data_IF_444012028390
#
_entry.id   IF_444012028390
#
_cell.length_a   1.000
_cell.length_b   1.000
_cell.length_c   1.000
_cell.angle_alpha   90.00
_cell.angle_beta   90.00
_cell.angle_gamma   90.00
#
_symmetry.space_group_name_H-M   'P 1'
#
loop_
_entity.id
_entity.type
_entity.pdbx_description
1 polymer ?
#
# COMPACT_ATOMS: atom_id res chain seq x y z
N UNK A 1 -21.18 21.06 -6.61
CA UNK A 1 -21.50 19.67 -7.10
C UNK A 1 -21.08 18.65 -5.60
N UNK A 2 -21.87 18.25 -4.95
CA UNK A 2 -20.99 17.27 -3.89
C UNK A 2 -21.70 15.83 -4.90
N UNK A 3 -19.83 15.61 -4.45
CA UNK A 3 -19.54 14.12 -4.99
C UNK A 3 -20.06 12.99 -4.30
N UNK A 4 -20.96 12.33 -5.32
CA UNK A 4 -21.35 11.01 -4.18
C UNK A 4 -19.88 10.22 -4.51
N UNK A 5 -20.02 10.15 -2.82
CA UNK A 5 -18.77 8.98 -2.54
C UNK A 5 -19.49 7.46 -3.44
N UNK A 6 -18.47 7.33 -3.55
CA UNK A 6 -18.91 5.37 -4.02
C UNK A 6 -19.22 5.06 -3.17
N UNK A 7 -20.11 3.58 -2.99
CA UNK A 7 -20.48 2.94 -2.43
C UNK A 7 -19.24 1.86 -1.49
N UNK A 8 -18.64 1.83 -2.67
CA UNK A 8 -17.44 0.99 -1.68
C UNK A 8 -16.51 1.67 -0.54
N UNK A 9 -15.86 2.79 -1.09
CA UNK A 9 -15.06 3.83 -0.21
C UNK A 9 -16.04 4.14 1.17
N UNK A 10 -17.69 4.49 1.39
CA UNK A 10 -18.41 4.56 1.95
C UNK A 10 -18.21 3.16 2.91
N UNK A 11 -18.54 1.72 3.06
CA UNK A 11 -18.10 0.96 3.14
C UNK A 11 -16.86 0.42 3.89
N UNK A 12 -15.93 0.86 3.31
CA UNK A 12 -14.76 0.73 4.09
C UNK A 12 -14.13 1.58 5.15
N UNK A 13 -15.22 3.03 5.08
CA UNK A 13 -14.63 4.04 5.86
C UNK A 13 -15.92 3.27 6.86
N UNK A 14 -17.27 2.64 7.12
CA UNK A 14 -17.81 1.99 7.87
C UNK A 14 -17.29 1.08 8.65
N UNK A 15 -16.29 0.22 8.02
CA UNK A 15 -15.79 -1.04 8.67
C UNK A 15 -14.78 -0.77 9.53
N UNK A 16 -13.85 0.56 8.83
CA UNK A 16 -12.43 0.78 9.70
C UNK A 16 -13.43 1.43 11.02
N UNK A 17 -14.50 2.53 11.01
CA UNK A 17 -14.66 2.79 12.33
C UNK A 17 -15.47 1.78 13.21
N UNK A 18 -15.76 0.83 12.90
CA UNK A 18 -16.61 -0.02 13.55
C UNK A 18 -15.26 -0.75 14.13
N UNK A 19 -14.14 -1.12 13.25
CA UNK A 19 -12.98 -2.00 14.05
C UNK A 19 -12.51 -1.45 14.92
N UNK A 20 -12.23 0.05 14.79
CA UNK A 20 -11.46 0.72 16.15
C UNK A 20 -12.48 1.03 17.18
N UNK A 21 -14.14 1.10 17.08
CA UNK A 21 -14.57 0.88 18.44
C UNK A 21 -14.74 -0.42 19.05
N UNK A 22 -14.86 -1.26 18.06
CA UNK A 22 -14.14 -2.64 18.46
C UNK A 22 -13.06 -2.94 18.87
N UNK A 23 -11.89 -2.36 18.96
CA UNK A 23 -10.52 -2.87 19.74
C UNK A 23 -10.86 -1.68 20.74
N UNK A 24 -11.42 -0.43 20.82
CA UNK A 24 -11.33 0.07 22.15
C UNK A 24 -12.61 -0.33 22.98
N UNK A 25 -13.67 -0.94 22.41
CA UNK A 25 -14.25 -1.73 23.53
C UNK A 25 -13.95 -3.05 23.83
N UNK A 26 -12.84 -3.78 23.48
CA UNK A 26 -12.13 -4.70 23.79
C UNK A 26 -11.20 -4.23 24.98
N UNK A 27 -10.42 -2.76 24.51
CA UNK A 27 -9.44 -2.28 25.66
C UNK A 27 -10.65 -2.14 27.08
N UNK A 28 -11.51 -1.57 26.87
CA UNK A 28 -12.35 -1.06 27.80
C UNK A 28 -12.69 -2.50 28.73
N UNK A 29 -13.06 -3.13 27.79
CA UNK A 29 -14.25 -4.68 28.52
C UNK A 29 -12.78 -5.73 29.04
N UNK A 30 -11.47 -5.60 29.02
CA UNK A 30 -10.31 -6.50 29.41
C UNK A 30 -9.23 -5.70 29.76
N UNK A 31 -9.66 -4.64 30.01
CA UNK A 31 -8.13 -3.81 30.23
C UNK A 31 -6.74 -3.29 29.59
N UNK A 32 -5.88 -2.38 29.56
CA UNK A 32 -4.84 -2.05 28.43
C UNK A 32 -3.67 -2.84 28.72
N UNK A 33 -3.48 -3.27 29.88
CA UNK A 33 -2.11 -4.76 30.12
C UNK A 33 -2.52 -5.99 29.01
N UNK A 34 -3.29 -6.71 29.58
CA UNK A 34 -3.71 -7.77 28.94
C UNK A 34 -3.64 -7.57 27.54
N UNK A 35 -4.68 -6.87 26.88
CA UNK A 35 -4.74 -6.36 25.47
C UNK A 35 -3.31 -6.17 25.00
N UNK A 36 -2.31 -5.27 25.84
CA UNK A 36 -0.79 -5.04 25.44
C UNK A 36 -0.60 -6.01 25.17
N UNK A 37 0.09 -6.73 26.34
CA UNK A 37 0.59 -8.31 26.35
C UNK A 37 0.09 -9.35 25.02
N UNK A 38 -0.91 -9.30 24.45
CA UNK A 38 -1.51 -9.96 23.15
C UNK A 38 -1.50 -9.64 22.45
N UNK A 39 -1.00 -8.28 21.86
CA UNK A 39 -0.67 -7.62 20.76
C UNK A 39 0.62 -7.87 21.02
N UNK A 40 1.43 -7.48 21.50
CA UNK A 40 2.56 -7.62 22.13
C UNK A 40 3.15 -9.61 21.21
N UNK A 41 2.27 -10.16 21.49
CA UNK A 41 3.06 -11.63 21.64
C UNK A 41 2.62 -11.89 20.10
N UNK A 42 1.36 -11.30 19.55
CA UNK A 42 1.21 -11.94 18.26
C UNK A 42 1.01 -10.89 17.07
N UNK A 43 2.18 -9.39 17.18
CA UNK A 43 2.40 -8.07 16.41
C UNK A 43 2.74 -8.63 15.12
N UNK A 44 3.73 -9.56 14.91
CA UNK A 44 3.75 -10.46 13.43
C UNK A 44 2.97 -11.18 12.74
N UNK A 45 1.63 -11.49 13.45
CA UNK A 45 0.77 -11.80 12.79
C UNK A 45 -0.22 -11.16 12.52
N UNK A 46 -0.44 -9.75 13.29
CA UNK A 46 -1.21 -8.97 12.86
C UNK A 46 -0.81 -7.92 11.89
N UNK A 47 0.45 -7.78 12.04
CA UNK A 47 1.20 -6.82 11.17
C UNK A 47 0.40 -7.99 9.71
N UNK A 48 0.91 -8.92 9.57
CA UNK A 48 0.95 -9.91 8.24
C UNK A 48 -0.54 -9.68 7.76
N UNK A 49 -1.43 -9.35 9.12
CA UNK A 49 -3.28 -9.41 8.48
C UNK A 49 -3.22 -8.15 8.24
N UNK A 50 -2.75 -7.22 8.61
CA UNK A 50 -2.82 -5.81 8.01
C UNK A 50 -2.68 -5.32 6.78
N UNK A 51 -1.60 -6.35 6.41
CA UNK A 51 -1.43 -6.14 5.08
C UNK A 51 -1.96 -6.80 3.86
N UNK A 52 -2.32 -8.20 4.23
CA UNK A 52 -3.17 -8.95 3.69
C UNK A 52 -4.85 -8.11 3.62
N UNK A 53 -5.25 -7.37 4.42
CA UNK A 53 -6.51 -6.94 4.95
C UNK A 53 -6.28 -5.49 3.74
N UNK A 54 -5.17 -4.64 3.45
CA UNK A 54 -4.95 -3.67 2.65
C UNK A 54 -5.24 -4.18 1.04
N UNK A 55 -4.32 -5.58 1.51
CA UNK A 55 -4.46 -6.01 -0.10
C UNK A 55 -5.88 -6.48 -0.54
N UNK A 56 -6.43 -7.38 0.28
CA UNK A 56 -7.65 -7.65 -0.57
C UNK A 56 -8.55 -6.39 -0.71
N UNK A 57 -8.85 -5.48 0.04
CA UNK A 57 -9.54 -4.52 0.11
C UNK A 57 -8.93 -3.00 -1.09
N UNK A 58 -7.76 -3.84 -1.45
CA UNK A 58 -7.10 -2.65 -2.56
C UNK A 58 -7.07 -1.22 -1.48
N UNK A 59 -6.74 -0.95 -0.04
CA UNK A 59 -5.96 -0.06 0.13
C UNK A 59 -4.59 0.28 0.41
N UNK A 60 -4.22 1.43 -0.86
CA UNK A 60 -3.36 1.90 -0.93
C UNK A 60 -3.04 3.29 -0.09
N UNK A 61 -1.65 3.74 0.20
CA UNK A 61 -1.08 4.76 1.00
C UNK A 61 -1.31 6.21 -0.31
N UNK A 62 -1.43 5.66 -1.06
CA UNK A 62 -0.90 6.99 -2.26
C UNK A 62 -3.04 7.49 -2.67
N UNK A 63 -3.03 8.70 -2.41
CA UNK A 63 -3.63 9.05 -3.10
C UNK A 63 -3.75 9.28 -5.20
N UNK A 64 -4.39 8.16 -5.72
CA UNK A 64 -4.16 7.77 -7.07
C UNK A 64 -5.07 8.13 -7.79
N UNK A 65 -5.48 9.94 -6.73
CA UNK A 65 -6.51 10.61 -7.32
C UNK A 65 -6.32 11.14 -9.27
N UNK A 66 -4.71 11.82 -8.92
CA UNK A 66 -4.69 12.33 -10.52
C UNK A 66 -4.66 11.36 -11.93
N UNK A 67 -4.38 9.99 -11.11
CA UNK A 67 -4.71 9.11 -12.50
C UNK A 67 -6.34 9.22 -12.97
N UNK A 68 -7.92 8.42 -11.76
CA UNK A 68 -8.60 8.89 -11.78
C UNK A 68 -9.05 10.11 -12.81
N UNK A 69 -8.52 10.98 -12.74
CA UNK A 69 -8.86 12.28 -13.67
C UNK A 69 -8.54 11.76 -14.97
N UNK A 70 -6.82 11.02 -15.16
CA UNK A 70 -6.61 11.19 -16.45
C UNK A 70 -6.99 10.53 -17.08
N UNK A 71 -7.86 9.32 -16.69
CA UNK A 71 -8.83 8.04 -17.03
C UNK A 71 -10.42 8.03 -17.11
N UNK A 72 -10.43 9.70 -16.81
CA UNK A 72 -11.87 10.38 -16.92
C UNK A 72 -12.99 10.09 -15.78
N UNK A 73 -12.53 9.69 -14.79
CA UNK A 73 -12.96 9.57 -13.30
C UNK A 73 -12.84 10.84 -12.43
N UNK A 74 -13.67 10.77 -11.11
CA UNK A 74 -13.72 11.55 -10.62
C UNK A 74 -12.32 11.17 -9.24
N UNK A 75 -12.04 11.96 -8.91
CA UNK A 75 -10.34 12.12 -8.20
C UNK A 75 -10.69 11.75 -7.00
N UNK A 76 -11.95 11.52 -6.01
CA UNK A 76 -12.13 10.90 -5.27
C UNK A 76 -12.73 9.58 -4.82
N UNK A 77 -12.58 8.83 -6.37
CA UNK A 77 -13.39 7.50 -6.27
C UNK A 77 -12.73 6.35 -5.26
N UNK A 78 -11.34 6.83 -5.35
CA UNK A 78 -10.52 5.71 -4.64
C UNK A 78 -9.66 6.22 -3.31
N UNK A 79 -10.00 7.37 -3.11
CA UNK A 79 -9.84 8.34 -1.66
C UNK A 79 -10.48 7.51 -0.73
N UNK A 80 -9.79 6.75 0.36
CA UNK A 80 -10.71 6.69 1.69
C UNK A 80 -11.05 7.45 2.43
N UNK A 81 -9.97 8.27 3.03
CA UNK A 81 -9.97 9.69 3.61
C UNK A 81 -8.97 10.40 3.11
N UNK A 82 -9.34 11.64 3.10
CA UNK A 82 -8.26 12.47 3.11
C UNK A 82 -8.91 13.38 1.61
N UNK A 83 -8.01 14.30 0.86
CA UNK A 83 -8.53 14.70 -0.16
C UNK A 83 -7.47 14.47 -1.55
N UNK A 84 -7.96 13.97 -2.60
CA UNK A 84 -7.17 13.81 -3.36
C UNK A 84 -6.56 14.92 -3.82
N UNK A 85 -4.78 14.65 -3.88
CA UNK A 85 -3.57 15.64 -3.76
C UNK A 85 -3.05 15.51 -5.49
N UNK A 86 -3.56 16.70 -6.68
CA UNK A 86 -2.54 16.27 -7.79
C UNK A 86 -1.24 16.03 -8.29
N UNK A 87 -0.28 16.71 -7.27
CA UNK A 87 0.84 16.73 -7.29
C UNK A 87 1.35 15.69 -5.35
N UNK A 88 2.19 14.32 -6.14
CA UNK A 88 3.52 14.68 -5.14
C UNK A 88 4.42 13.91 -6.86
N UNK A 89 5.33 14.45 -6.79
CA UNK A 89 5.90 14.31 -8.17
C UNK A 89 6.37 12.90 -8.15
N UNK A 90 7.20 12.57 -7.26
CA UNK A 90 7.86 11.30 -7.25
C UNK A 90 7.43 9.91 -7.67
N UNK A 91 6.31 10.10 -6.31
CA UNK A 91 5.88 8.94 -6.71
C UNK A 91 4.59 8.68 -7.95
N UNK A 92 3.88 9.35 -8.05
CA UNK A 92 3.12 9.57 -8.67
C UNK A 92 3.43 9.72 -10.21
N UNK A 93 4.14 10.43 -10.49
CA UNK A 93 4.05 10.95 -11.70
C UNK A 93 5.44 9.31 -12.82
N UNK A 94 6.57 9.37 -11.41
CA UNK A 94 7.51 8.49 -11.68
C UNK A 94 7.58 7.13 -11.36
N UNK A 95 7.53 6.89 -9.54
CA UNK A 95 7.64 5.27 -9.41
C UNK A 95 6.23 4.39 -9.92
N UNK A 96 5.00 5.15 -9.58
CA UNK A 96 3.85 4.40 -9.77
C UNK A 96 3.04 3.92 -11.18
N UNK A 97 3.66 4.78 -12.08
CA UNK A 97 3.50 4.57 -14.01
C UNK A 97 4.74 3.45 -13.94
N UNK A 98 5.77 3.29 -13.51
CA UNK A 98 6.98 2.76 -13.95
C UNK A 98 6.94 1.28 -13.05
N UNK A 99 6.26 1.14 -12.19
CA UNK A 99 5.86 -0.16 -11.59
C UNK A 99 4.61 -0.65 -12.06
N UNK A 100 3.84 0.15 -12.70
CA UNK A 100 2.40 -0.41 -13.31
C UNK A 100 2.47 -0.72 -15.05
N UNK A 101 3.93 0.08 -15.71
CA UNK A 101 4.55 -0.48 -16.96
C UNK A 101 5.32 -1.52 -17.03
N UNK A 102 6.10 -2.26 -15.95
CA UNK A 102 6.12 -3.56 -15.90
C UNK A 102 5.08 -4.57 -16.14
N UNK A 103 4.19 -4.35 -15.55
CA UNK A 103 3.05 -5.33 -16.29
C UNK A 103 3.01 -5.67 -17.72
N UNK A 104 2.71 -4.74 -18.31
CA UNK A 104 2.90 -4.66 -19.80
C UNK A 104 4.03 -5.11 -20.50
N UNK A 105 4.97 -5.37 -20.02
CA UNK A 105 6.19 -6.03 -20.50
C UNK A 105 6.79 -7.11 -19.30
N UNK A 106 6.09 -8.01 -19.19
CA UNK A 106 6.52 -9.13 -18.40
C UNK A 106 7.03 -8.87 -17.31
N UNK A 107 7.13 -7.92 -16.63
CA UNK A 107 8.52 -7.33 -15.57
C UNK A 107 10.13 -7.46 -16.14
N UNK A 108 9.97 -7.36 -17.01
CA UNK A 108 11.19 -7.21 -18.46
C UNK A 108 12.37 -6.56 -17.16
N UNK A 109 13.54 -7.06 -17.36
CA UNK A 109 14.79 -5.41 -17.13
C UNK A 109 14.85 -4.67 -17.39
N UNK A 110 15.01 -4.89 -18.77
CA UNK A 110 14.94 -3.88 -19.87
C UNK A 110 13.34 -3.56 -20.64
N UNK A 111 13.38 -2.22 -20.51
CA UNK A 111 11.86 -1.37 -21.11
C UNK A 111 11.50 -0.84 -22.05
N UNK A 112 11.14 -0.88 -23.19
CA UNK A 112 11.47 0.35 -24.30
C UNK A 112 9.56 0.95 -24.12
N UNK A 113 8.78 1.29 -23.20
CA UNK A 113 7.97 1.58 -23.53
C UNK A 113 8.01 3.27 -22.99
N UNK A 114 9.23 3.84 -22.47
CA UNK A 114 9.13 4.96 -22.11
C UNK A 114 10.40 5.62 -22.74
N UNK A 115 10.87 5.09 -24.44
CA UNK A 115 11.78 5.60 -25.17
C UNK A 115 12.49 5.08 -26.29
N UNK A 116 13.16 5.87 -26.67
CA UNK A 116 13.36 5.31 -28.19
C UNK A 116 14.57 4.34 -27.53
N UNK A 117 15.07 3.80 -26.67
CA UNK A 117 16.20 2.75 -26.33
C UNK A 117 15.73 2.10 -24.99
N UNK A 118 15.76 1.02 -24.72
CA UNK A 118 15.53 0.02 -23.78
C UNK A 118 16.13 0.68 -22.39
N UNK A 119 15.40 0.89 -21.40
CA UNK A 119 15.95 1.67 -19.98
C UNK A 119 15.63 0.12 -18.60
N UNK A 120 16.71 0.63 -18.14
CA UNK A 120 17.12 -0.20 -17.41
C UNK A 120 15.90 0.14 -16.04
N UNK A 121 14.99 -1.40 -16.29
CA UNK A 121 13.93 -0.79 -14.94
C UNK A 121 14.30 -1.06 -13.38
N UNK A 122 15.40 -2.13 -13.05
CA UNK A 122 15.94 -2.61 -11.84
C UNK A 122 16.61 -1.51 -11.03
N UNK A 123 18.28 -0.91 -11.62
CA UNK A 123 18.95 -0.03 -11.44
C UNK A 123 18.79 1.50 -11.55
N UNK A 124 18.05 2.15 -12.80
CA UNK A 124 17.89 3.03 -13.18
C UNK A 124 16.38 3.61 -12.62
N UNK A 125 15.23 3.32 -12.36
CA UNK A 125 14.40 2.87 -12.69
C UNK A 125 13.39 2.79 -11.24
N UNK A 126 13.72 1.68 -10.38
CA UNK A 126 13.26 1.20 -8.90
C UNK A 126 12.16 0.93 -9.66
N UNK A 127 11.63 -0.06 -10.35
CA UNK A 127 10.58 -0.71 -10.64
C UNK A 127 10.97 -2.54 -10.54
N UNK A 128 9.73 -2.77 -10.08
CA UNK A 128 9.61 -4.42 -10.14
C UNK A 128 10.17 -5.32 -11.42
N UNK A 129 10.95 -5.90 -11.21
CA UNK A 129 11.06 -7.00 -12.18
C UNK A 129 11.40 -8.39 -12.00
N UNK A 130 11.48 -9.17 -12.92
CA UNK A 130 11.19 -11.01 -12.51
C UNK A 130 12.50 -11.41 -13.11
N UNK A 131 13.57 -10.94 -11.81
CA UNK A 131 15.11 -11.27 -11.89
C UNK A 131 15.59 -11.58 -10.18
N UNK A 132 16.19 -12.41 -10.50
CA UNK A 132 16.91 -13.32 -9.07
C UNK A 132 17.02 -11.82 -8.01
N UNK A 133 17.69 -10.87 -8.44
CA UNK A 133 18.01 -9.52 -8.02
C UNK A 133 16.67 -9.09 -7.19
N UNK A 134 16.03 -9.45 -7.92
CA UNK A 134 14.29 -8.84 -6.78
C UNK A 134 14.04 -9.16 -5.67
N UNK A 135 14.51 -10.57 -5.22
CA UNK A 135 14.51 -11.03 -3.99
C UNK A 135 14.67 -9.95 -2.51
N UNK A 136 15.83 -9.32 -2.90
CA UNK A 136 15.98 -8.57 -2.53
C UNK A 136 15.25 -7.26 -2.42
N UNK A 137 14.52 -7.27 -2.43
CA UNK A 137 13.23 -6.07 -2.99
C UNK A 137 11.96 -6.31 -2.34
N UNK A 138 11.87 -7.09 -1.10
CA UNK A 138 10.44 -7.45 -0.98
C UNK A 138 9.08 -7.22 -0.94
N UNK A 139 9.30 -5.53 -0.97
CA UNK A 139 7.90 -4.15 -1.27
C UNK A 139 7.65 -4.73 -2.36
N UNK A 140 8.49 -5.00 -3.43
CA UNK A 140 7.62 -4.83 -4.95
C UNK A 140 7.29 -6.36 -5.45
N UNK A 141 7.35 -7.27 -4.52
CA UNK A 141 6.62 -8.75 -5.03
C UNK A 141 5.50 -8.61 -4.76
N UNK A 142 4.77 -7.97 -3.88
CA UNK A 142 3.29 -7.62 -4.28
C UNK A 142 3.01 -7.24 -5.92
N UNK A 143 3.70 -6.54 -6.83
CA UNK A 143 3.36 -6.15 -8.18
C UNK A 143 3.41 -7.48 -8.79
N UNK A 144 4.28 -8.39 -8.67
CA UNK A 144 4.55 -9.65 -9.49
C UNK A 144 3.13 -10.37 -8.95
N UNK A 145 3.08 -11.27 -7.76
CA UNK A 145 2.35 -11.89 -7.18
C UNK A 145 1.01 -11.32 -7.44
N UNK A 146 0.24 -9.72 -7.25
CA UNK A 146 -0.41 -9.35 -7.21
C UNK A 146 -1.12 -8.51 -8.46
N UNK A 147 -0.02 -8.29 -9.13
CA UNK A 147 -0.79 -7.17 -10.64
C UNK A 147 -0.23 -5.74 -9.77
N UNK A 148 -0.74 -4.53 -11.01
CA UNK A 148 -0.37 -3.64 -10.53
C UNK A 148 -1.07 -3.10 -9.34
N UNK A 149 -2.07 -3.13 -9.18
CA UNK A 149 -3.18 -2.56 -8.61
C UNK A 149 -2.95 -3.16 -6.90
N UNK A 150 -3.00 -4.18 -6.72
CA UNK A 150 -3.42 -4.83 -5.60
C UNK A 150 -1.62 -4.88 -4.73
N UNK A 151 -0.90 -4.83 -5.99
CA UNK A 151 1.08 -4.66 -5.70
C UNK A 151 1.13 -3.76 -4.95
N UNK A 152 0.25 -2.01 -5.76
CA UNK A 152 0.47 -1.24 -5.45
C UNK A 152 0.27 -0.80 -3.33
N UNK A 153 -0.99 -1.97 -3.14
CA UNK A 153 -1.46 -1.69 -1.96
C UNK A 153 -0.62 -2.45 -1.23
N UNK A 154 0.02 -3.92 -1.36
CA UNK A 154 0.99 -4.29 -0.91
C UNK A 154 2.17 -3.50 -0.17
N UNK A 155 2.70 -2.67 -1.64
CA UNK A 155 4.21 -2.10 -1.55
C UNK A 155 4.14 -0.78 -0.22
N UNK A 156 2.68 -0.05 -0.06
CA UNK A 156 2.43 0.62 0.49
C UNK A 156 2.14 0.25 2.47
N UNK A 157 1.62 -0.91 2.23
CA UNK A 157 1.31 -1.52 3.89
C UNK A 157 2.02 -2.44 4.16
N UNK A 158 3.09 -2.95 3.53
CA UNK A 158 4.02 -3.58 3.62
C UNK A 158 5.08 -2.98 4.07
N UNK A 159 5.52 -1.81 3.97
CA UNK A 159 6.54 -0.70 3.89
C UNK A 159 6.01 0.37 5.28
N UNK A 160 4.92 0.19 5.58
CA UNK A 160 4.40 1.17 6.53
C UNK A 160 4.46 0.22 8.08
N UNK A 161 4.27 -1.43 7.79
CA UNK A 161 3.71 -2.20 8.43
C UNK A 161 5.21 -2.79 9.14
N UNK A 162 6.51 -2.98 8.03
CA UNK A 162 7.53 -3.05 8.33
C UNK A 162 8.51 -1.74 9.34
N UNK A 163 8.17 -0.97 9.25
CA UNK A 163 8.64 0.22 9.70
C UNK A 163 8.07 0.42 11.17
N UNK A 164 6.69 0.82 11.32
CA UNK A 164 6.32 0.30 12.55
C UNK A 164 6.55 -0.55 13.32
N UNK A 165 6.93 -1.98 12.75
CA UNK A 165 7.25 -3.05 13.61
C UNK A 165 9.06 -3.17 13.62
N UNK A 166 9.59 -2.49 12.92
CA UNK A 166 11.07 -2.19 13.19
C UNK A 166 11.59 -1.11 14.64
N UNK A 167 10.63 -0.40 13.97
CA UNK A 167 10.41 1.06 15.18
C UNK A 167 10.27 0.39 16.99
N UNK A 168 9.06 -0.76 16.60
CA UNK A 168 8.46 -1.64 18.00
C UNK A 168 9.84 -2.00 18.19
N UNK A 169 10.26 -3.44 17.39
CA UNK A 169 11.55 -3.83 18.10
C UNK A 169 12.59 -3.12 18.95
N UNK A 170 13.02 -1.93 17.97
CA UNK A 170 14.09 -1.30 18.29
C UNK A 170 14.21 -0.23 19.42
N UNK A 171 12.64 -0.17 20.01
CA UNK A 171 12.51 0.48 21.07
C UNK A 171 12.38 -0.41 22.32
N UNK A 172 12.25 -1.80 22.00
CA UNK A 172 11.98 -2.60 23.32
C UNK A 172 13.60 -3.34 23.16
N UNK A 173 14.48 -3.08 22.64
CA UNK A 173 16.08 -3.03 22.53
C UNK A 173 16.81 -2.52 23.81
N UNK A 174 16.17 -0.62 23.44
CA UNK A 174 16.89 0.00 24.37
C UNK A 174 16.10 0.23 25.75
N UNK A 175 14.76 -0.24 26.11
CA UNK A 175 14.23 0.25 27.23
C UNK A 175 14.29 -1.18 28.25
#
# INVERSE_FOLDING_TARGET
>A
VASTESVPVLCIRFLLILMSLLVIGVMIAFGVKPVGMWMHRHRFILGASVIAACVLLNISGSSIGMWNYWLGHDMSTDVVWGTPRIMRTDEYVVGTPLAFSQSYSGYSYFNDLFGNKPADMFIVKDAPVLALAELFRPFHWGYILFGSSRGLAFYWSARLVVLFLAAYEFFLCIS
#
